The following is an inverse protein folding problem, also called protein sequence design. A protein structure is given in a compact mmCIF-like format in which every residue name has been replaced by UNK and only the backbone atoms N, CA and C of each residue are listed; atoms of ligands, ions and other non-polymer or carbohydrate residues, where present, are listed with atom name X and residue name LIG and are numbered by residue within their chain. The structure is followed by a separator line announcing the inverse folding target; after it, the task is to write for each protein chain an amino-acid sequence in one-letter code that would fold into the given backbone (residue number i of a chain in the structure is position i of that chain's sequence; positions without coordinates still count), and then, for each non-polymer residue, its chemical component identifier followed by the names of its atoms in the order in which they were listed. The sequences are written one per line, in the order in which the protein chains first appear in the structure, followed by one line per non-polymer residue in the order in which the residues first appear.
data_IF_477883696629
#
_entry.id   IF_477883696629
#
_cell.length_a   1.000
_cell.length_b   1.000
_cell.length_c   1.000
_cell.angle_alpha   90.00
_cell.angle_beta   90.00
_cell.angle_gamma   90.00
#
_symmetry.space_group_name_H-M   'P 1'
#
loop_
_entity.id
_entity.type
_entity.pdbx_description
1 polymer ?
#
# COMPACT_ATOMS: atom_id res chain seq x y z
N UNK A 1 6.16 45.60 -21.50
CA UNK A 1 6.62 44.93 -21.85
C UNK A 1 6.08 43.94 -21.08
N UNK A 2 5.20 43.12 -21.16
CA UNK A 2 5.21 41.73 -19.99
C UNK A 2 6.17 40.40 -20.95
N UNK A 3 6.91 39.47 -19.86
CA UNK A 3 7.35 38.32 -20.60
C UNK A 3 6.33 37.22 -20.53
N UNK A 4 6.37 36.81 -21.43
CA UNK A 4 5.22 35.25 -22.26
C UNK A 4 5.85 34.40 -21.33
N UNK A 5 5.22 33.47 -20.07
CA UNK A 5 5.06 32.91 -19.97
C UNK A 5 5.39 31.71 -21.11
N UNK A 6 6.28 30.79 -21.62
CA UNK A 6 6.47 29.85 -22.10
C UNK A 6 6.50 28.58 -20.92
N UNK A 7 4.60 28.07 -21.43
CA UNK A 7 4.27 26.70 -20.49
C UNK A 7 5.23 26.11 -21.64
N UNK A 8 5.51 25.54 -21.33
CA UNK A 8 6.77 24.09 -21.50
C UNK A 8 6.35 22.70 -21.34
N UNK A 9 4.73 22.95 -22.07
CA UNK A 9 4.18 21.35 -21.92
C UNK A 9 5.00 19.91 -22.89
N UNK A 10 5.73 19.12 -21.50
CA UNK A 10 6.13 18.01 -21.71
C UNK A 10 5.52 16.84 -22.73
N UNK A 11 6.66 16.27 -23.69
CA UNK A 11 6.15 15.07 -24.13
C UNK A 11 5.43 14.17 -23.54
N UNK A 12 4.84 12.67 -23.78
CA UNK A 12 4.63 11.85 -23.29
C UNK A 12 5.69 10.93 -22.99
N UNK A 13 7.18 10.99 -24.14
CA UNK A 13 8.15 10.02 -23.63
C UNK A 13 9.19 10.96 -22.96
N UNK A 14 9.06 12.33 -22.66
CA UNK A 14 9.45 12.83 -21.71
C UNK A 14 9.02 12.93 -20.14
N UNK A 15 7.12 12.57 -20.03
CA UNK A 15 6.65 11.93 -18.67
C UNK A 15 6.88 10.54 -18.16
N UNK A 16 7.76 10.05 -19.30
CA UNK A 16 7.90 8.11 -19.06
C UNK A 16 9.09 8.61 -18.59
N UNK A 17 9.67 9.09 -19.28
CA UNK A 17 11.51 9.11 -18.85
C UNK A 17 11.53 9.60 -17.41
N UNK A 18 10.61 10.93 -16.99
CA UNK A 18 11.05 11.38 -15.72
C UNK A 18 10.00 10.19 -15.03
N UNK A 19 9.23 9.18 -15.10
CA UNK A 19 8.60 8.39 -13.96
C UNK A 19 9.37 7.56 -13.71
N UNK A 20 9.96 6.97 -15.04
CA UNK A 20 11.01 5.38 -15.05
C UNK A 20 12.04 5.94 -13.46
N UNK A 21 13.14 7.58 -14.33
CA UNK A 21 14.32 8.04 -12.95
C UNK A 21 13.38 8.12 -11.55
N UNK A 22 12.36 8.47 -11.47
CA UNK A 22 11.52 8.76 -9.84
C UNK A 22 11.13 7.75 -9.56
N UNK A 23 10.77 6.26 -10.24
CA UNK A 23 10.57 4.77 -9.93
C UNK A 23 12.18 3.80 -9.10
N UNK A 24 13.25 4.51 -10.14
CA UNK A 24 14.44 4.22 -9.99
C UNK A 24 15.21 4.34 -8.38
N UNK A 25 14.60 5.97 -8.54
CA UNK A 25 15.08 6.79 -6.98
C UNK A 25 14.41 5.93 -6.27
N UNK A 26 13.51 6.31 -5.96
CA UNK A 26 12.26 5.43 -4.62
C UNK A 26 12.65 3.97 -4.62
N UNK A 27 13.09 3.23 -6.03
CA UNK A 27 13.05 2.39 -5.32
C UNK A 27 14.67 2.41 -4.82
N UNK A 28 15.74 2.83 -5.00
CA UNK A 28 16.83 3.04 -4.83
C UNK A 28 16.78 3.23 -3.18
N UNK A 29 15.50 4.22 -2.80
CA UNK A 29 15.15 4.80 -1.51
C UNK A 29 14.44 3.49 -0.55
N UNK A 30 14.18 2.64 -0.94
CA UNK A 30 13.21 1.59 -0.57
C UNK A 30 14.43 0.79 -0.25
N UNK A 31 15.31 0.22 -0.53
CA UNK A 31 16.66 -0.26 -0.53
C UNK A 31 17.58 0.32 0.25
N UNK A 32 17.59 1.30 0.50
CA UNK A 32 18.27 2.25 1.52
C UNK A 32 17.68 1.97 3.17
N UNK A 33 16.16 2.53 2.76
CA UNK A 33 15.35 2.24 4.38
C UNK A 33 16.07 0.71 4.60
N UNK A 34 15.37 -0.20 3.79
CA UNK A 34 15.54 -1.39 4.31
C UNK A 34 16.74 -1.79 5.18
N UNK A 35 18.02 -1.28 4.19
CA UNK A 35 19.58 -1.77 4.95
C UNK A 35 19.47 -0.97 5.87
N UNK A 36 19.26 0.43 6.29
CA UNK A 36 19.05 1.40 7.08
C UNK A 36 18.31 0.32 8.59
N UNK A 37 17.49 -0.17 8.52
CA UNK A 37 16.58 -0.37 9.78
C UNK A 37 17.16 -1.76 10.78
N UNK A 38 17.90 -2.16 9.35
CA UNK A 38 18.83 -3.41 10.17
C UNK A 38 20.02 -3.40 10.68
N UNK A 39 20.61 -2.13 10.71
CA UNK A 39 21.23 -1.50 12.23
C UNK A 39 20.71 -1.50 13.36
N UNK A 40 19.77 -1.19 13.66
CA UNK A 40 19.22 -0.17 15.08
C UNK A 40 18.11 -1.98 15.58
N UNK A 41 17.81 -2.96 15.29
CA UNK A 41 17.42 -3.68 15.58
C UNK A 41 18.02 -5.26 15.95
N UNK A 42 17.52 -5.96 16.70
CA UNK A 42 18.30 -7.05 16.92
C UNK A 42 18.23 -8.19 15.72
N UNK A 43 19.46 -8.56 15.54
CA UNK A 43 20.10 -9.20 13.65
C UNK A 43 19.41 -10.64 14.05
N UNK A 44 18.24 -10.62 12.83
CA UNK A 44 17.96 -12.61 11.91
C UNK A 44 18.92 -12.12 11.19
N UNK A 45 19.34 -13.03 10.02
CA UNK A 45 20.07 -13.20 9.28
C UNK A 45 19.77 -12.83 7.81
N UNK A 46 20.09 -11.99 7.40
CA UNK A 46 19.61 -11.21 6.07
C UNK A 46 19.42 -10.40 5.75
N UNK A 47 19.57 -9.13 5.52
CA UNK A 47 19.02 -7.74 6.07
C UNK A 47 18.49 -7.15 4.76
N UNK A 48 18.48 -8.04 3.91
CA UNK A 48 17.37 -7.61 2.42
C UNK A 48 16.50 -8.73 2.19
N UNK A 49 15.25 -8.62 1.75
CA UNK A 49 14.32 -9.63 1.59
C UNK A 49 14.53 -9.87 0.31
N UNK A 50 15.05 -11.17 0.27
CA UNK A 50 15.73 -11.68 -1.28
C UNK A 50 14.34 -12.01 -2.54
N UNK A 51 14.70 -10.98 -3.06
CA UNK A 51 13.74 -10.67 -4.10
C UNK A 51 13.75 -12.46 -5.23
N UNK A 52 13.22 -12.63 -6.02
CA UNK A 52 12.94 -13.73 -7.07
C UNK A 52 13.19 -15.54 -5.92
N UNK A 53 12.37 -15.16 -5.10
CA UNK A 53 12.59 -16.53 -3.98
C UNK A 53 11.47 -17.07 -4.35
N UNK A 54 11.78 -18.39 -4.03
CA UNK A 54 10.04 -19.28 -4.32
C UNK A 54 9.61 -19.24 -3.01
N UNK A 55 9.93 -18.75 -2.26
CA UNK A 55 9.23 -19.19 -0.74
C UNK A 55 8.89 -17.66 -0.75
N UNK A 56 7.76 -17.23 -0.14
CA UNK A 56 6.90 -15.93 0.43
C UNK A 56 7.46 -15.36 1.65
N UNK A 57 8.16 -16.38 2.40
CA UNK A 57 8.98 -15.72 3.79
C UNK A 57 9.46 -14.08 3.28
N UNK A 58 10.24 -13.46 2.43
CA UNK A 58 10.45 -11.98 2.39
C UNK A 58 9.44 -11.21 2.36
N UNK A 59 7.98 -11.79 1.62
CA UNK A 59 7.32 -10.82 1.56
C UNK A 59 6.30 -10.73 2.69
N UNK A 60 6.22 -12.13 3.97
CA UNK A 60 5.88 -11.76 5.12
C UNK A 60 7.08 -11.08 6.02
N UNK A 61 8.24 -11.02 6.29
CA UNK A 61 9.18 -10.00 6.58
C UNK A 61 8.56 -8.49 6.19
N UNK A 62 8.27 -8.16 5.43
CA UNK A 62 7.94 -7.17 5.21
C UNK A 62 6.50 -6.98 5.54
N UNK A 63 5.26 -7.69 5.41
CA UNK A 63 4.31 -7.22 5.85
C UNK A 63 4.36 -6.94 7.71
N UNK A 64 5.57 -7.35 8.41
CA UNK A 64 5.54 -7.52 9.58
C UNK A 64 5.45 -5.82 10.32
N UNK A 65 6.21 -4.88 8.95
CA UNK A 65 5.91 -3.74 9.42
C UNK A 65 4.67 -2.62 9.51
N UNK A 66 3.60 -3.63 8.95
CA UNK A 66 2.27 -3.11 9.59
C UNK A 66 1.49 -3.00 11.04
N UNK A 67 2.48 -4.24 11.35
CA UNK A 67 1.86 -4.40 12.86
C UNK A 67 3.31 -3.10 13.52
N UNK A 68 3.69 -2.45 13.48
CA UNK A 68 4.40 -1.86 13.92
C UNK A 68 4.62 -0.34 13.82
N UNK A 69 4.15 -0.13 12.33
CA UNK A 69 3.31 1.02 11.91
C UNK A 69 2.47 1.68 12.72
N UNK A 70 2.70 2.75 13.38
CA UNK A 70 1.35 3.18 13.69
C UNK A 70 0.36 4.03 12.78
N UNK A 71 -0.97 4.32 13.11
CA UNK A 71 -1.60 4.75 12.36
C UNK A 71 -1.71 6.69 12.73
N UNK A 72 -1.06 7.37 11.81
CA UNK A 72 -0.49 8.45 11.67
C UNK A 72 -1.59 9.61 12.36
N UNK A 73 -2.47 9.50 12.06
CA UNK A 73 -3.84 10.18 12.38
C UNK A 73 -3.97 10.37 13.72
N UNK A 74 -3.48 8.89 14.57
CA UNK A 74 -3.20 9.02 16.20
C UNK A 74 -2.44 9.81 16.57
N UNK A 75 -1.17 9.20 16.17
CA UNK A 75 -0.20 9.74 16.39
C UNK A 75 0.10 11.25 16.56
N UNK A 76 -0.63 11.72 15.49
CA UNK A 76 -0.32 13.23 15.28
C UNK A 76 -1.15 13.74 16.62
N UNK A 77 -2.39 13.22 16.76
CA UNK A 77 -3.18 13.82 18.17
C UNK A 77 -2.51 13.62 19.17
N UNK A 78 -1.57 12.55 19.43
CA UNK A 78 -0.80 12.55 20.87
C UNK A 78 -1.76 11.25 21.29
N UNK A 79 -2.25 10.68 20.95
CA UNK A 79 -3.45 9.43 21.69
C UNK A 79 -2.40 8.66 22.04
N UNK A 80 -1.84 8.08 23.18
CA UNK A 80 -1.40 7.01 23.82
C UNK A 80 -1.80 5.54 23.53
N UNK A 81 -0.77 4.94 22.56
CA UNK A 81 -1.24 3.58 22.18
C UNK A 81 -2.19 3.56 21.17
N UNK A 82 -2.13 4.36 19.92
CA UNK A 82 -2.94 4.41 18.78
C UNK A 82 -2.65 3.49 17.90
N UNK A 83 -3.36 3.10 17.42
CA UNK A 83 -3.58 1.44 16.24
C UNK A 83 -2.19 1.13 15.42
N UNK A 84 -2.12 0.19 15.16
CA UNK A 84 -1.42 0.17 13.94
C UNK A 84 -2.51 -0.19 12.61
N UNK A 85 -1.35 -0.06 11.70
CA UNK A 85 -2.21 -0.40 10.69
C UNK A 85 -3.06 -1.72 9.95
N UNK A 86 -2.19 -2.76 10.79
CA UNK A 86 -2.74 -3.92 10.88
C UNK A 86 -3.99 -4.38 11.73
N UNK A 87 -3.74 -3.27 12.80
CA UNK A 87 -5.22 -3.61 13.47
C UNK A 87 -6.75 -2.80 12.93
N UNK A 88 -6.49 -1.27 12.18
CA UNK A 88 -7.03 -1.15 11.47
C UNK A 88 -7.66 -1.98 9.95
N UNK A 89 -6.96 -3.03 9.53
CA UNK A 89 -7.27 -3.63 8.40
C UNK A 89 -8.29 -4.52 8.73
N UNK A 90 -7.26 -5.30 10.21
CA UNK A 90 -8.16 -6.76 10.78
C UNK A 90 -9.63 -6.02 11.26
N UNK A 91 -9.59 -5.05 11.86
CA UNK A 91 -11.18 -4.71 12.32
C UNK A 91 -12.12 -4.29 11.12
N UNK A 92 -11.42 -3.82 10.25
CA UNK A 92 -12.44 -3.91 8.50
C UNK A 92 -12.97 -4.94 8.33
N UNK A 93 -11.34 -5.87 8.27
CA UNK A 93 -12.40 -7.39 7.49
C UNK A 93 -13.36 -8.14 8.44
N UNK A 94 -13.03 -7.91 9.48
CA UNK A 94 -14.38 -8.39 10.44
C UNK A 94 -15.67 -7.54 9.84
N UNK A 95 -15.68 -6.03 9.46
CA UNK A 95 -16.72 -5.46 10.12
C UNK A 95 -17.65 -5.81 8.50
N UNK A 96 -16.37 -6.10 7.39
CA UNK A 96 -16.97 -6.58 5.92
C UNK A 96 -17.82 -7.98 6.25
N UNK A 97 -17.78 -8.60 6.79
CA UNK A 97 -18.59 -9.66 6.91
C UNK A 97 -20.08 -9.72 7.74
N UNK A 98 -20.05 -8.66 8.16
CA UNK A 98 -21.73 -7.72 8.79
C UNK A 98 -22.43 -7.22 7.46
N UNK A 99 -21.83 -7.17 6.33
CA UNK A 99 -22.61 -6.53 5.08
C UNK A 99 -24.36 -6.98 5.44
N UNK A 100 -25.13 -6.10 5.33
CA UNK A 100 -26.50 -6.22 4.90
C UNK A 100 -27.28 -7.14 4.27
N UNK A 101 -27.96 -8.03 4.27
CA UNK A 101 -28.46 -9.05 3.30
C UNK A 101 -28.86 -8.04 1.85
N UNK A 102 -29.22 -7.22 1.82
CA UNK A 102 -29.44 -6.41 0.80
C UNK A 102 -28.26 -5.88 -0.23
N UNK A 103 -27.18 -5.69 0.09
CA UNK A 103 -25.57 -5.67 -0.37
C UNK A 103 -25.00 -6.92 -0.57
N UNK A 104 -24.96 -8.03 0.78
CA UNK A 104 -23.97 -9.70 0.25
C UNK A 104 -24.47 -10.22 -0.32
N UNK A 105 -25.68 -10.03 -1.35
CA UNK A 105 -26.53 -10.69 -1.98
C UNK A 105 -26.15 -10.12 -3.82
N UNK A 106 -25.04 -9.60 -3.72
CA UNK A 106 -24.87 -8.65 -4.87
C UNK A 106 -23.26 -8.76 -5.13
N UNK A 107 -22.70 -8.67 -3.82
CA UNK A 107 -20.79 -8.43 -3.71
C UNK A 107 -20.56 -9.77 -3.25
N UNK A 108 -19.22 -10.33 -3.53
CA UNK A 108 -18.37 -11.66 -2.94
C UNK A 108 -18.02 -11.47 -1.53
N UNK A 109 -18.24 -11.51 -0.79
CA UNK A 109 -17.46 -11.63 0.68
C UNK A 109 -16.02 -12.00 0.95
N UNK A 110 -15.80 -13.33 0.29
CA UNK A 110 -14.37 -13.73 0.69
C UNK A 110 -13.67 -12.54 -0.41
N UNK A 111 -14.12 -12.18 -1.46
CA UNK A 111 -13.43 -11.03 -1.85
C UNK A 111 -13.20 -9.43 -1.65
N UNK A 112 -13.96 -9.28 -0.70
CA UNK A 112 -14.17 -8.03 -0.32
C UNK A 112 -13.54 -8.15 0.87
N UNK A 113 -13.57 -8.75 2.03
CA UNK A 113 -12.32 -9.35 3.12
C UNK A 113 -11.24 -9.19 2.61
N UNK A 114 -10.83 -10.01 1.47
CA UNK A 114 -9.57 -10.13 1.15
C UNK A 114 -9.04 -8.55 0.85
N UNK A 115 -9.83 -7.71 0.05
CA UNK A 115 -9.67 -6.54 -0.12
C UNK A 115 -8.84 -5.36 1.23
N UNK A 116 -10.10 -5.69 1.86
CA UNK A 116 -9.66 -5.03 3.72
C UNK A 116 -8.35 -5.36 3.79
N UNK A 117 -7.97 -6.95 3.82
CA UNK A 117 -6.51 -7.09 4.30
C UNK A 117 -5.57 -6.94 3.32
N UNK A 118 -5.61 -6.32 2.33
CA UNK A 118 -5.19 -5.72 0.82
C UNK A 118 -4.59 -4.60 0.87
N UNK A 119 -5.65 -3.61 1.29
CA UNK A 119 -5.60 -1.92 0.63
C UNK A 119 -4.70 -1.29 0.80
N UNK A 120 -4.21 -1.26 2.61
CA UNK A 120 -2.99 -0.33 3.36
C UNK A 120 -2.26 -1.32 3.09
N UNK A 121 -1.58 -2.38 2.72
CA UNK A 121 -0.29 -3.15 2.60
C UNK A 121 0.61 -2.49 2.04
N UNK A 122 0.93 -1.49 0.94
CA UNK A 122 1.81 -0.40 0.37
C UNK A 122 2.22 0.52 1.39
N UNK A 123 1.44 0.78 2.85
CA UNK A 123 2.06 1.28 3.99
C UNK A 123 3.12 1.07 4.44
N UNK A 124 3.58 -0.53 4.47
CA UNK A 124 4.58 -1.00 5.03
C UNK A 124 5.69 -0.37 4.27
N UNK A 125 5.46 -0.02 3.50
CA UNK A 125 6.78 0.60 3.05
C UNK A 125 6.76 2.27 2.66
N UNK A 126 5.52 2.54 2.49
CA UNK A 126 5.08 3.84 2.34
C UNK A 126 4.91 4.85 3.76
N UNK A 127 4.19 4.43 4.62
CA UNK A 127 4.18 4.47 5.06
C UNK A 127 2.36 4.95 5.28
N UNK A 128 1.97 5.38 6.54
CA UNK A 128 0.53 6.14 6.79
C UNK A 128 0.24 7.58 6.26
N UNK A 129 0.20 7.94 5.27
CA UNK A 129 0.59 9.18 4.50
C UNK A 129 -0.75 9.83 4.65
N UNK A 130 -0.86 11.05 5.92
CA UNK A 130 -1.95 11.54 5.74
C UNK A 130 -2.39 12.73 5.10
N UNK A 131 -3.41 13.62 4.80
CA UNK A 131 -4.26 14.78 4.42
C UNK A 131 -3.10 15.54 5.02
N UNK A 132 -2.46 15.78 6.40
CA UNK A 132 -1.52 16.94 6.89
C UNK A 132 -0.13 16.87 6.47
N UNK A 133 0.16 15.43 5.46
CA UNK A 133 1.48 15.56 4.73
C UNK A 133 2.39 16.44 3.67
N UNK A 134 1.02 16.78 2.89
CA UNK A 134 0.84 17.04 1.82
C UNK A 134 1.37 17.26 0.50
N UNK A 135 1.89 15.63 0.81
CA UNK A 135 1.85 14.74 -0.81
C UNK A 135 0.73 14.91 -1.67
N UNK A 136 0.82 15.36 -3.00
CA UNK A 136 0.10 15.25 -3.99
C UNK A 136 -0.29 13.59 -4.22
N UNK A 137 -1.84 13.56 -4.65
CA UNK A 137 -1.97 12.54 -4.71
C UNK A 137 -1.79 11.49 -5.89
N UNK A 138 -0.97 12.28 -6.65
CA UNK A 138 -0.23 11.61 -7.77
C UNK A 138 0.95 10.51 -7.30
N UNK A 139 2.07 11.48 -6.38
CA UNK A 139 3.10 11.46 -5.91
C UNK A 139 2.61 10.01 -4.40
N UNK A 140 1.50 10.10 -4.11
CA UNK A 140 1.33 9.15 -3.16
C UNK A 140 0.85 8.21 -3.75
N UNK A 141 -0.14 8.09 -5.00
CA UNK A 141 -0.49 6.80 -5.76
C UNK A 141 0.98 6.08 -6.38
N UNK A 142 1.84 6.79 -6.46
CA UNK A 142 2.77 6.15 -7.45
C UNK A 142 3.90 5.51 -6.11
N UNK A 143 4.04 5.80 -5.31
CA UNK A 143 4.90 5.02 -3.81
C UNK A 143 4.04 4.03 -3.91
N UNK A 144 2.97 4.10 -4.07
CA UNK A 144 2.05 2.76 -3.23
C UNK A 144 2.11 1.57 -4.57
N UNK A 145 2.21 2.49 -5.66
CA UNK A 145 2.21 1.14 -6.87
C UNK A 145 3.17 0.54 -7.01
N UNK A 146 4.46 1.54 -6.58
CA UNK A 146 6.01 1.19 -6.52
C UNK A 146 5.99 0.16 -5.72
N UNK A 147 5.24 0.28 -4.45
CA UNK A 147 5.74 -0.70 -3.72
C UNK A 147 5.07 -2.07 -3.37
N UNK A 148 3.76 -1.74 -4.23
CA UNK A 148 2.87 -2.79 -4.56
C UNK A 148 3.31 -3.55 -5.48
N UNK A 149 4.07 -3.33 -6.59
CA UNK A 149 4.70 -3.75 -7.64
C UNK A 149 5.57 -4.75 -7.09
N UNK A 150 6.78 -4.15 -6.20
CA UNK A 150 7.88 -4.60 -5.28
C UNK A 150 7.34 -6.05 -5.06
N UNK A 151 6.29 -5.61 -3.79
CA UNK A 151 6.16 -7.30 -3.25
C UNK A 151 5.37 -7.87 -3.94
N UNK A 152 4.28 -7.50 -5.09
CA UNK A 152 3.78 -8.76 -5.95
C UNK A 152 4.70 -9.40 -7.27
N UNK A 153 5.75 -8.17 -8.04
CA UNK A 153 6.31 -9.02 -9.19
C UNK A 153 7.49 -9.76 -8.37
N UNK A 154 8.17 -8.50 -7.81
CA UNK A 154 9.63 -8.70 -7.07
C UNK A 154 9.47 -9.86 -5.78
N UNK A 155 8.92 -9.82 -4.78
CA UNK A 155 8.85 -10.98 -3.65
C UNK A 155 7.91 -12.47 -3.59
N UNK A 156 7.02 -12.30 -4.76
CA UNK A 156 5.62 -12.69 -4.83
C UNK A 156 6.30 -13.75 -6.11
N UNK A 157 6.78 -13.01 -6.93
CA UNK A 157 6.45 -13.13 -8.36
C UNK A 157 7.32 -14.62 -8.81
N UNK A 158 7.79 -15.66 -8.18
CA UNK A 158 7.96 -16.66 -8.64
C UNK A 158 7.10 -17.49 -7.50
N UNK A 159 6.52 -16.94 -6.30
CA UNK A 159 5.53 -17.86 -5.41
C UNK A 159 4.62 -18.34 -6.40
N UNK A 160 4.14 -19.63 -6.45
CA UNK A 160 2.95 -20.49 -6.63
C UNK A 160 2.88 -19.95 -8.39
N UNK A 161 3.95 -19.51 -8.48
CA UNK A 161 4.12 -19.05 -10.27
C UNK A 161 3.44 -17.56 -10.30
N UNK A 162 3.44 -16.87 -9.27
CA UNK A 162 3.34 -15.15 -9.53
C UNK A 162 2.16 -15.22 -9.52
N UNK A 163 0.87 -15.91 -9.04
CA UNK A 163 -0.73 -15.93 -9.51
C UNK A 163 -0.91 -15.01 -7.72
N UNK A 164 -0.31 -15.60 -6.81
CA UNK A 164 -0.95 -14.67 -5.61
C UNK A 164 -0.55 -13.32 -5.74
N UNK A 165 0.89 -13.07 -6.00
CA UNK A 165 1.28 -11.70 -6.25
C UNK A 165 -0.09 -11.15 -7.19
N UNK A 166 -0.06 -11.90 -7.76
CA UNK A 166 -1.23 -10.81 -9.04
C UNK A 166 -2.42 -10.84 -8.68
N UNK A 167 -3.11 -11.69 -7.97
CA UNK A 167 -4.58 -11.67 -6.65
C UNK A 167 -4.40 -10.47 -5.83
N UNK A 168 -3.31 -10.38 -5.40
CA UNK A 168 -3.28 -9.23 -4.71
C UNK A 168 -3.04 -7.76 -5.08
N UNK A 169 -2.24 -7.69 -6.15
CA UNK A 169 -2.08 -6.89 -7.15
C UNK A 169 -3.63 -6.25 -7.76
N UNK A 170 -4.30 -7.29 -8.31
CA UNK A 170 -5.52 -6.96 -8.88
C UNK A 170 -6.22 -6.69 -7.91
N UNK A 171 -6.34 -6.66 -6.72
CA UNK A 171 -7.33 -6.77 -5.50
C UNK A 171 -6.91 -4.93 -4.89
N UNK A 172 -5.84 -4.96 -5.15
CA UNK A 172 -5.37 -3.52 -4.25
C UNK A 172 -5.66 -2.21 -5.83
N UNK A 173 -5.51 -2.65 -6.76
CA UNK A 173 -5.77 -1.68 -7.84
C UNK A 173 -7.09 -1.27 -8.01
N UNK A 174 -8.16 -2.97 -7.62
CA UNK A 174 -9.59 -2.31 -7.64
C UNK A 174 -10.38 -1.51 -6.38
N UNK A 175 -9.66 -1.67 -5.15
CA UNK A 175 -9.70 -0.36 -4.38
C UNK A 175 -9.00 0.55 -4.39
N UNK A 176 -7.71 1.20 -5.00
CA UNK A 176 -7.76 2.20 -4.95
C UNK A 176 -8.22 2.74 -6.33
N UNK A 177 -8.66 2.21 -7.75
CA UNK A 177 -9.68 2.79 -8.81
C UNK A 177 -10.75 3.50 -8.17
N UNK A 178 -11.73 2.35 -7.26
CA UNK A 178 -13.03 2.52 -6.08
C UNK A 178 -14.14 3.09 -7.24
N UNK A 179 -14.36 1.74 -8.34
CA UNK A 179 -15.44 1.84 -9.59
C UNK A 179 -16.08 0.94 -8.96
N UNK A 180 -15.76 -0.76 -8.35
CA UNK A 180 -16.76 -1.69 -8.63
C UNK A 180 -17.56 -1.23 -7.14
N UNK A 181 -18.32 -2.46 -6.77
CA UNK A 181 -19.28 -2.43 -5.42
C UNK A 181 -18.46 -2.48 -4.55
N UNK A 182 -17.91 -3.71 -4.62
CA UNK A 182 -16.87 -3.94 -3.46
C UNK A 182 -16.03 -2.98 -3.14
N UNK A 183 -15.72 -2.29 -3.76
CA UNK A 183 -14.44 -1.22 -3.05
C UNK A 183 -14.96 0.11 -3.14
N UNK A 184 -16.49 0.25 -3.35
CA UNK A 184 -16.69 1.40 -2.90
C UNK A 184 -17.32 1.03 -1.10
N UNK A 185 -17.95 -0.30 -1.07
CA UNK A 185 -18.33 -0.67 0.20
C UNK A 185 -17.05 -0.95 0.98
N UNK A 186 -16.06 -1.49 0.99
CA UNK A 186 -14.69 -1.50 1.67
C UNK A 186 -13.85 -0.01 2.05
N UNK A 187 -14.32 1.09 0.95
CA UNK A 187 -14.19 2.40 1.34
C UNK A 187 -14.96 3.25 2.36
N UNK A 188 -16.01 2.84 2.24
CA UNK A 188 -17.11 3.24 3.26
C UNK A 188 -16.79 2.44 4.76
N UNK A 189 -16.43 1.02 4.75
CA UNK A 189 -16.15 0.63 5.85
C UNK A 189 -14.46 1.10 6.62
N UNK A 190 -13.91 1.51 5.54
CA UNK A 190 -12.89 1.60 5.98
C UNK A 190 -12.52 3.65 6.85
N UNK A 191 -13.66 4.01 6.28
CA UNK A 191 -14.29 5.42 6.92
C UNK A 191 -14.97 5.08 7.98
N UNK A 192 -16.06 3.96 8.66
CA UNK A 192 -16.53 3.84 9.28
C UNK A 192 -15.82 3.17 10.64
N UNK A 193 -14.72 2.34 10.41
CA UNK A 193 -13.68 1.60 11.29
C UNK A 193 -12.93 2.67 11.95
N UNK A 194 -12.30 3.83 10.92
CA UNK A 194 -11.65 5.06 11.57
C UNK A 194 -12.84 5.47 12.84
N UNK A 195 -14.17 5.58 12.25
CA UNK A 195 -14.92 6.30 13.35
C UNK A 195 -15.24 5.81 15.28
N UNK A 196 -14.80 4.47 14.63
CA UNK A 196 -15.27 3.45 15.89
C UNK A 196 -14.42 3.85 17.12
#
# INVERSE_FOLDING_TARGET
MPRLHQNITKSPNQILEINAQSIGYYLASIKMAINEESSNGAKLPGDTPVSGSSSPAPFFYMLERLKTTKREGWRRRRIPHGESISDHMYRMSLITMFAPQSLSSKINIPHYTKMSLVHDIAEALVGDITPMDRVIKHEKSRREETTIDYFTSSLLGKVNSGITGEEIYDIWREYEDGETLESKFVQDVNKIELVL
#
